data_IF_139923293821
#
_entry.id   IF_139923293821
#
_cell.length_a   1.000
_cell.length_b   1.000
_cell.length_c   1.000
_cell.angle_alpha   90.00
_cell.angle_beta   90.00
_cell.angle_gamma   90.00
#
_symmetry.space_group_name_H-M   'P 1'
#
loop_
_entity.id
_entity.type
_entity.pdbx_description
1 polymer ?
#
# COMPACT_ATOMS: atom_id res chain seq x y z
N UNK A 1 37.55 13.84 4.58
CA UNK A 1 36.83 13.31 3.50
C UNK A 1 35.57 13.58 3.48
N UNK A 2 34.98 14.48 3.31
CA UNK A 2 33.48 14.70 3.61
C UNK A 2 33.08 14.86 2.18
N UNK A 3 31.85 14.18 1.85
CA UNK A 3 30.80 14.28 0.92
C UNK A 3 29.67 12.88 1.58
N UNK A 4 28.75 13.49 1.63
CA UNK A 4 27.63 14.35 1.83
C UNK A 4 26.36 14.10 2.71
N UNK A 5 26.03 14.57 3.59
CA UNK A 5 24.70 15.04 4.41
C UNK A 5 23.56 14.87 3.17
N UNK A 6 22.97 13.81 2.90
CA UNK A 6 21.75 14.18 2.12
C UNK A 6 20.26 14.74 3.40
N UNK A 7 20.88 15.85 3.67
CA UNK A 7 19.87 16.54 4.66
C UNK A 7 19.86 18.13 4.30
N UNK A 8 19.49 18.04 2.95
CA UNK A 8 19.18 19.15 2.22
C UNK A 8 18.27 19.47 1.33
N UNK A 9 16.63 19.01 1.48
CA UNK A 9 15.65 19.51 0.46
C UNK A 9 14.36 18.72 1.15
N UNK A 10 14.16 18.72 2.35
CA UNK A 10 13.28 18.10 3.15
C UNK A 10 11.61 19.11 3.32
N UNK A 11 11.56 19.69 2.28
CA UNK A 11 10.41 20.69 2.79
C UNK A 11 9.14 20.07 1.64
N UNK A 12 8.68 19.22 1.81
CA UNK A 12 7.01 18.38 1.81
C UNK A 12 6.98 17.40 0.91
N UNK A 13 7.86 16.50 1.09
CA UNK A 13 7.86 15.09 0.64
C UNK A 13 7.17 14.15 1.57
N UNK A 14 6.18 13.68 1.24
CA UNK A 14 5.42 12.50 1.68
C UNK A 14 6.31 11.09 2.10
N UNK A 15 6.98 11.07 3.52
CA UNK A 15 7.40 9.47 3.78
C UNK A 15 6.87 8.40 4.01
N UNK A 16 6.61 7.29 3.23
CA UNK A 16 5.96 5.85 3.97
C UNK A 16 6.95 5.68 5.08
N UNK A 17 5.93 6.13 6.68
CA UNK A 17 6.78 5.23 7.83
C UNK A 17 7.19 3.59 7.47
N UNK A 18 8.07 3.19 8.23
CA UNK A 18 8.69 1.32 7.68
C UNK A 18 7.77 1.07 8.80
N UNK A 19 6.82 1.87 9.92
CA UNK A 19 5.69 0.77 11.01
C UNK A 19 4.85 0.29 10.12
N UNK A 20 4.45 1.14 9.20
CA UNK A 20 3.16 0.74 8.15
C UNK A 20 3.13 -0.70 8.01
N UNK A 21 4.41 -1.08 7.23
CA UNK A 21 4.74 -2.49 6.36
C UNK A 21 5.12 -3.45 7.74
N UNK A 22 5.69 -3.07 8.74
CA UNK A 22 5.18 -3.72 9.85
C UNK A 22 4.35 -4.44 10.00
N UNK A 23 3.60 -2.96 10.96
CA UNK A 23 2.12 -3.13 11.14
C UNK A 23 1.35 -3.93 10.65
N UNK A 24 1.62 -3.95 8.89
CA UNK A 24 0.43 -4.76 7.71
C UNK A 24 0.83 -5.94 7.55
N UNK A 25 2.04 -6.58 8.13
CA UNK A 25 2.76 -7.82 8.15
C UNK A 25 1.56 -8.56 9.38
N UNK A 26 1.76 -8.08 10.12
CA UNK A 26 0.56 -8.53 11.18
C UNK A 26 -0.69 -8.94 10.99
N UNK A 27 -1.33 -8.35 10.27
CA UNK A 27 -2.65 -8.21 10.24
C UNK A 27 -2.84 -9.68 9.41
N UNK A 28 -4.55 -10.24 10.05
CA UNK A 28 -4.93 -11.40 9.41
C UNK A 28 -4.75 -11.35 7.90
N UNK A 29 -4.81 -11.70 6.95
CA UNK A 29 -4.61 -11.86 5.37
C UNK A 29 -6.19 -11.56 4.95
N UNK A 30 -6.67 -12.34 5.26
CA UNK A 30 -8.02 -12.53 5.35
C UNK A 30 -9.03 -11.68 6.02
N UNK A 31 -9.13 -11.05 7.27
CA UNK A 31 -9.74 -9.96 7.65
C UNK A 31 -9.43 -8.46 6.99
N UNK A 32 -7.65 -8.33 6.28
CA UNK A 32 -7.69 -7.73 5.41
C UNK A 32 -8.39 -7.60 3.86
N UNK A 33 -8.15 -8.67 3.61
CA UNK A 33 -8.98 -8.70 2.15
C UNK A 33 -10.32 -8.64 2.62
N UNK A 34 -11.22 -9.28 3.46
CA UNK A 34 -12.60 -8.95 3.82
C UNK A 34 -12.60 -7.17 4.05
N UNK A 35 -11.96 -6.40 5.14
CA UNK A 35 -12.33 -4.65 4.75
C UNK A 35 -11.95 -4.14 3.59
N UNK A 36 -11.03 -4.13 2.82
CA UNK A 36 -10.49 -3.36 2.19
C UNK A 36 -10.90 -3.83 0.32
N UNK A 37 -11.71 -5.30 0.17
CA UNK A 37 -11.99 -5.49 -1.08
C UNK A 37 -10.80 -6.07 -2.33
N UNK A 38 -9.32 -6.24 -1.22
CA UNK A 38 -8.35 -6.82 -1.67
C UNK A 38 -8.08 -7.99 -2.20
N UNK A 39 -7.45 -8.57 -2.92
CA UNK A 39 -7.04 -10.31 -3.73
C UNK A 39 -6.14 -10.66 -3.13
N UNK A 40 -5.72 -11.74 -2.41
CA UNK A 40 -4.56 -12.39 -2.03
C UNK A 40 -3.41 -12.72 -3.16
N UNK A 41 -2.59 -12.08 -3.60
CA UNK A 41 -2.01 -12.56 -4.51
C UNK A 41 -0.62 -13.34 -3.84
N UNK A 42 -1.11 -15.06 -3.75
CA UNK A 42 -0.25 -15.70 -3.31
C UNK A 42 0.12 -15.61 -1.96
N UNK A 43 0.91 -15.96 -2.03
CA UNK A 43 2.01 -15.75 -0.29
C UNK A 43 2.75 -14.16 0.05
N UNK A 44 2.85 -13.36 -1.05
CA UNK A 44 3.78 -12.12 -1.23
C UNK A 44 2.90 -10.91 -0.98
N UNK A 45 1.65 -10.91 -0.75
CA UNK A 45 0.93 -9.61 -1.35
C UNK A 45 -0.77 -9.69 -1.58
N UNK A 46 -1.04 -8.38 -2.20
CA UNK A 46 -2.10 -8.53 -2.47
C UNK A 46 -2.49 -7.81 -4.00
N UNK A 47 -3.45 -7.95 -4.78
CA UNK A 47 -4.05 -7.10 -5.42
C UNK A 47 -5.20 -5.79 -4.73
N UNK A 48 -5.12 -4.89 -4.79
CA UNK A 48 -6.11 -3.57 -4.19
C UNK A 48 -6.55 -2.87 -5.82
N UNK A 49 -7.44 -2.74 -6.05
CA UNK A 49 -7.97 -1.72 -6.72
C UNK A 49 -8.45 -0.41 -5.63
N UNK A 50 -7.25 0.45 -6.63
CA UNK A 50 -7.51 1.96 -5.43
C UNK A 50 -7.13 3.09 -6.04
N UNK A 51 -8.21 4.25 -5.88
CA UNK A 51 -8.30 4.91 -6.58
C UNK A 51 -8.52 5.09 -8.35
N UNK A 52 -8.92 4.36 -8.65
CA UNK A 52 -8.88 3.81 -10.05
C UNK A 52 -7.34 2.75 -10.83
N UNK A 53 -6.66 2.48 -9.88
CA UNK A 53 -5.38 1.93 -10.27
C UNK A 53 -5.73 0.43 -9.89
N UNK A 54 -4.83 -0.25 -10.20
CA UNK A 54 -4.91 -1.46 -10.19
C UNK A 54 -3.12 -1.59 -9.30
N UNK A 55 -3.11 -1.74 -8.30
CA UNK A 55 -1.82 -2.11 -7.18
C UNK A 55 -1.49 -3.37 -6.68
N UNK A 56 -0.64 -3.99 -6.76
CA UNK A 56 -0.30 -5.09 -6.10
C UNK A 56 1.01 -4.72 -4.91
N UNK A 57 0.30 -4.94 -3.74
CA UNK A 57 0.98 -4.27 -2.33
C UNK A 57 2.22 -5.59 -2.50
N UNK A 58 3.35 -5.81 -2.51
CA UNK A 58 4.46 -6.59 -1.76
C UNK A 58 5.12 -6.48 -0.47
N UNK A 59 4.52 -7.40 0.06
CA UNK A 59 4.64 -7.18 1.57
C UNK A 59 6.39 -7.53 2.02
N UNK A 60 6.70 -8.69 0.86
CA UNK A 60 8.05 -9.12 1.33
C UNK A 60 8.78 -7.91 0.88
N UNK A 61 8.91 -6.96 -0.34
CA UNK A 61 9.71 -6.22 -0.78
C UNK A 61 9.39 -4.70 -0.18
N UNK A 62 8.24 -4.53 0.49
CA UNK A 62 7.50 -3.23 1.38
C UNK A 62 7.62 -2.56 0.48
N UNK A 63 6.74 -2.99 -1.02
CA UNK A 63 6.49 -1.89 -2.03
C UNK A 63 5.69 -2.02 -2.72
N UNK A 64 4.77 -0.81 -3.35
CA UNK A 64 3.71 -1.05 -3.95
C UNK A 64 3.95 -0.82 -5.30
N UNK A 65 3.37 -1.59 -6.49
CA UNK A 65 3.90 -2.20 -8.10
C UNK A 65 2.58 -1.67 -8.02
N UNK A 66 2.00 -0.60 -9.53
CA UNK A 66 1.27 -0.42 -10.19
C UNK A 66 1.34 -0.97 -11.74
N UNK A 67 0.01 -2.04 -11.65
CA UNK A 67 0.01 -2.87 -12.91
C UNK A 67 -0.85 -2.27 -13.68
N UNK A 68 -0.59 -2.36 -15.23
CA UNK A 68 -0.58 -1.68 -16.37
C UNK A 68 -1.32 -3.13 -17.47
N UNK A 69 -2.22 -3.53 -17.37
CA UNK A 69 -2.35 -4.97 -18.56
C UNK A 69 -1.37 -6.27 -17.68
N UNK A 70 -0.10 -6.50 -18.54
CA UNK A 70 0.83 -7.37 -18.26
C UNK A 70 2.00 -6.65 -17.30
N UNK A 71 1.85 -5.78 -17.54
CA UNK A 71 3.21 -4.85 -17.09
C UNK A 71 2.68 -4.44 -15.16
N UNK A 72 3.95 -4.61 -14.60
CA UNK A 72 4.67 -4.30 -12.98
C UNK A 72 5.54 -3.37 -13.58
N UNK A 73 4.75 -2.17 -12.59
CA UNK A 73 5.65 -0.90 -12.47
C UNK A 73 5.89 -0.10 -11.11
N UNK A 74 6.65 0.59 -10.87
CA UNK A 74 6.78 1.05 -9.28
C UNK A 74 6.42 1.89 -9.14
N UNK A 75 5.11 2.01 -8.24
CA UNK A 75 4.36 3.71 -7.98
C UNK A 75 4.84 4.61 -8.19
N UNK A 76 6.46 4.83 -7.83
CA UNK A 76 7.14 6.40 -7.73
C UNK A 76 6.24 7.16 -7.17
N UNK A 77 5.45 7.15 -6.60
CA UNK A 77 4.25 8.17 -5.72
C UNK A 77 3.76 7.91 -3.93
N UNK A 78 5.13 8.39 -3.20
CA UNK A 78 4.92 8.14 -1.92
C UNK A 78 3.82 8.35 -1.12
N UNK A 79 2.71 9.63 -1.61
CA UNK A 79 1.36 9.68 -1.38
C UNK A 79 0.80 8.62 -1.61
N UNK A 80 1.12 7.98 -2.62
CA UNK A 80 -0.36 7.01 -3.08
C UNK A 80 0.02 5.56 -2.04
N UNK A 81 1.35 5.64 -1.86
CA UNK A 81 2.30 4.22 -1.04
C UNK A 81 1.43 4.74 0.73
N UNK A 82 1.31 6.14 0.93
CA UNK A 82 1.30 5.74 2.33
C UNK A 82 -0.67 5.71 2.56
N UNK A 83 -1.08 6.61 1.57
CA UNK A 83 -2.47 5.71 1.07
C UNK A 83 -3.49 5.09 1.30
N UNK A 84 -2.75 3.99 0.49
CA UNK A 84 -2.61 2.91 0.20
C UNK A 84 -2.53 2.03 1.64
N UNK A 85 -0.98 2.50 1.80
CA UNK A 85 -0.80 1.33 3.39
C UNK A 85 -2.26 1.72 4.42
N UNK A 86 -2.47 2.66 4.53
CA UNK A 86 -3.14 3.78 5.82
C UNK A 86 -4.63 3.11 5.23
N UNK A 87 -5.31 2.86 4.14
CA UNK A 87 -6.44 2.48 3.49
C UNK A 87 -6.47 0.85 3.89
N UNK A 88 -5.14 0.13 4.09
CA UNK A 88 -5.17 -1.32 4.41
C UNK A 88 -5.18 -1.57 5.74
N UNK A 89 -4.33 -0.48 6.16
CA UNK A 89 -4.23 -0.38 8.46
C UNK A 89 -5.91 -0.21 8.81
N UNK A 90 -6.06 0.86 8.21
CA UNK A 90 -7.36 1.33 8.73
C UNK A 90 -9.03 0.80 8.44
N UNK A 91 -8.61 0.63 6.89
CA UNK A 91 -10.03 0.19 6.50
C UNK A 91 -11.14 -1.34 7.74
N UNK A 92 -11.83 -0.68 7.64
CA UNK A 92 -12.77 -1.91 9.12
C UNK A 92 -14.06 -2.18 8.02
N UNK A 93 -14.46 -3.41 7.94
CA UNK A 93 -15.47 -3.86 7.09
C UNK A 93 -16.89 -3.07 7.63
N UNK A 94 -17.61 -1.92 7.12
CA UNK A 94 -19.14 -1.67 7.29
C UNK A 94 -19.97 -2.24 6.22
N UNK A 95 -20.47 -2.60 6.66
CA UNK A 95 -21.93 -3.50 6.00
C UNK A 95 -22.24 -2.59 4.83
N UNK A 96 -22.33 -2.38 3.82
CA UNK A 96 -23.05 -1.66 3.10
C UNK A 96 -24.55 -1.98 3.25
N UNK A 97 -25.50 -1.80 4.31
CA UNK A 97 -26.97 -2.12 4.13
C UNK A 97 -27.41 -1.32 2.96
N UNK A 98 -27.59 -2.03 1.74
CA UNK A 98 -28.01 -1.05 0.76
C UNK A 98 -29.66 -1.29 0.78
N UNK A 99 -30.55 -0.02 1.41
CA UNK A 99 -31.36 0.18 1.04
C UNK A 99 -31.60 0.23 -0.52
N UNK A 100 -32.23 -1.56 -1.37
CA UNK A 100 -32.40 -0.92 -2.78
C UNK A 100 -33.72 -1.22 -2.87
#
# INVERSE_FOLDING_TARGET
MEKRERNALDKGRVTVPPEHWSDLKTMSREKLCVNTGAEMDGSKGFFLRFLNKDLLVDMEANTILQVEGDRRKEANNPLLELIALVYLLKATEKTIIGEL
#
